data_IF_980680427886
#
_entry.id   IF_980680427886
#
_cell.length_a   1.000
_cell.length_b   1.000
_cell.length_c   1.000
_cell.angle_alpha   90.00
_cell.angle_beta   90.00
_cell.angle_gamma   90.00
#
_symmetry.space_group_name_H-M   'P 1'
#
loop_
_entity.id
_entity.type
_entity.pdbx_description
1 polymer ?
#
# COMPACT_ATOMS: atom_id res chain seq x y z
N UNK A 1 26.56 -36.12 62.15
CA UNK A 1 27.76 -36.68 61.51
C UNK A 1 27.29 -37.97 60.38
N UNK A 2 27.92 -38.30 59.37
CA UNK A 2 28.39 -38.67 58.80
C UNK A 2 27.85 -40.29 57.83
N UNK A 3 28.02 -39.94 57.23
CA UNK A 3 28.31 -41.37 56.26
C UNK A 3 27.68 -41.66 55.04
N UNK A 4 27.90 -41.01 53.62
CA UNK A 4 28.84 -40.95 52.73
C UNK A 4 28.33 -43.00 52.29
N UNK A 5 27.42 -42.70 51.02
CA UNK A 5 27.33 -44.00 50.34
C UNK A 5 27.79 -43.67 48.71
N UNK A 6 28.62 -44.92 48.67
CA UNK A 6 29.68 -45.19 47.37
C UNK A 6 29.20 -46.72 46.61
N UNK A 7 28.44 -46.22 45.47
CA UNK A 7 28.41 -47.22 44.97
C UNK A 7 28.89 -47.17 43.33
N UNK A 8 29.16 -48.29 42.83
CA UNK A 8 30.40 -48.09 41.67
C UNK A 8 29.67 -48.30 40.05
N UNK A 9 30.40 -47.88 39.57
CA UNK A 9 30.52 -47.93 38.01
C UNK A 9 30.49 -49.71 37.04
N UNK A 10 29.47 -49.59 36.45
CA UNK A 10 29.20 -50.66 35.75
C UNK A 10 29.30 -50.01 34.41
N UNK A 11 30.75 -50.67 33.41
CA UNK A 11 30.57 -50.72 32.26
C UNK A 11 29.70 -51.85 31.29
N UNK A 12 29.29 -51.28 30.45
CA UNK A 12 28.75 -52.62 29.87
C UNK A 12 27.60 -51.87 28.61
N UNK A 13 29.03 -52.21 26.92
CA UNK A 13 28.07 -52.60 25.66
C UNK A 13 27.76 -51.46 25.14
N UNK A 14 28.69 -50.92 24.18
CA UNK A 14 28.10 -50.30 23.19
C UNK A 14 28.06 -51.34 21.57
N UNK A 15 26.31 -51.22 21.62
CA UNK A 15 25.72 -52.07 20.60
C UNK A 15 25.84 -50.65 19.30
N UNK A 16 26.93 -51.22 18.41
CA UNK A 16 26.92 -50.31 16.94
C UNK A 16 25.40 -51.09 16.13
N UNK A 17 24.43 -50.33 16.05
CA UNK A 17 23.37 -50.41 15.06
C UNK A 17 23.91 -49.54 13.67
N UNK A 18 24.27 -50.67 12.64
CA UNK A 18 23.96 -50.27 10.98
C UNK A 18 22.90 -49.50 10.84
N UNK A 19 22.80 -48.18 10.75
CA UNK A 19 21.92 -47.44 9.66
C UNK A 19 22.44 -47.32 8.64
N UNK A 20 21.33 -48.06 7.48
CA UNK A 20 21.10 -48.16 6.27
C UNK A 20 20.71 -46.71 6.04
N UNK A 21 21.33 -45.87 5.47
CA UNK A 21 20.81 -44.51 4.65
C UNK A 21 19.99 -44.99 3.64
N UNK A 22 18.29 -45.07 3.92
CA UNK A 22 17.79 -44.41 2.57
C UNK A 22 17.68 -43.16 1.80
N UNK A 23 17.91 -43.04 1.04
CA UNK A 23 17.37 -41.31 0.71
C UNK A 23 15.84 -41.34 -0.12
N UNK A 24 15.21 -41.01 1.25
CA UNK A 24 13.92 -40.89 0.85
C UNK A 24 14.03 -39.37 0.52
N UNK A 25 13.56 -38.90 -0.52
CA UNK A 25 13.00 -37.76 -0.84
C UNK A 25 12.29 -36.83 -0.09
N UNK A 26 12.17 -35.82 0.38
CA UNK A 26 11.64 -35.10 1.63
C UNK A 26 11.07 -34.60 0.16
N UNK A 27 9.73 -34.28 -0.13
CA UNK A 27 8.97 -33.04 -0.75
C UNK A 27 9.11 -31.83 0.82
N UNK A 28 9.92 -31.00 0.05
CA UNK A 28 10.14 -29.81 0.52
C UNK A 28 8.85 -29.04 1.04
N UNK A 29 8.20 -29.16 2.59
CA UNK A 29 6.92 -28.51 3.29
C UNK A 29 7.44 -27.35 2.71
N UNK A 30 6.92 -26.59 1.87
CA UNK A 30 6.21 -25.47 0.80
C UNK A 30 5.72 -24.69 2.33
N UNK A 31 6.21 -23.57 3.72
CA UNK A 31 6.03 -23.66 4.63
C UNK A 31 4.74 -22.23 3.82
N UNK A 32 3.50 -22.74 3.94
CA UNK A 32 2.79 -21.80 4.37
C UNK A 32 2.36 -20.90 4.83
N UNK A 33 3.35 -19.59 4.89
CA UNK A 33 3.21 -19.25 6.23
C UNK A 33 2.14 -18.27 6.45
N UNK A 34 1.98 -18.61 7.37
CA UNK A 34 0.02 -18.60 7.84
C UNK A 34 0.10 -17.25 7.61
N UNK A 35 -1.11 -16.08 7.09
CA UNK A 35 -1.51 -15.28 6.93
C UNK A 35 -2.84 -15.20 7.61
N UNK A 36 -2.14 -14.49 8.71
CA UNK A 36 -2.75 -14.22 10.35
C UNK A 36 -2.80 -12.80 9.90
N UNK A 37 -3.37 -11.93 9.63
CA UNK A 37 -3.50 -10.42 9.67
C UNK A 37 -3.15 -10.05 10.90
N UNK A 38 -2.23 -9.49 10.60
CA UNK A 38 -2.00 -8.33 11.94
C UNK A 38 -3.00 -7.84 12.75
N UNK A 39 -3.35 -7.76 13.79
CA UNK A 39 -3.92 -7.24 14.38
C UNK A 39 -3.99 -5.40 14.39
N UNK A 40 -5.07 -4.90 13.95
CA UNK A 40 -5.34 -3.60 13.29
C UNK A 40 -4.77 -2.75 15.10
N UNK A 41 -4.21 -2.40 15.52
CA UNK A 41 -3.93 -1.28 16.52
C UNK A 41 -4.56 -0.43 16.72
N UNK A 42 -6.49 -0.22 16.15
CA UNK A 42 -7.24 0.69 16.09
C UNK A 42 -8.50 -0.16 16.57
N UNK A 43 -9.28 0.42 17.48
CA UNK A 43 -10.49 0.08 17.57
C UNK A 43 -11.17 -0.34 16.43
N UNK A 44 -12.61 -0.80 16.58
CA UNK A 44 -13.78 -1.07 15.45
C UNK A 44 -14.39 0.03 15.30
N UNK A 45 -14.31 0.85 16.28
CA UNK A 45 -14.81 2.47 16.32
C UNK A 45 -14.45 3.24 15.14
N UNK A 46 -13.06 3.15 15.66
CA UNK A 46 -12.03 4.19 15.07
C UNK A 46 -12.03 3.85 13.80
N UNK A 47 -11.45 2.71 13.22
CA UNK A 47 -12.24 2.27 11.69
C UNK A 47 -13.07 2.63 11.06
N UNK A 48 -14.18 2.51 11.50
CA UNK A 48 -15.57 2.53 11.18
C UNK A 48 -15.56 4.63 11.02
N UNK A 49 -15.08 5.00 11.73
CA UNK A 49 -14.60 6.78 11.47
C UNK A 49 -14.04 6.85 10.11
N UNK A 50 -13.04 6.16 10.14
CA UNK A 50 -11.80 6.24 9.21
C UNK A 50 -12.11 5.72 7.30
N UNK A 51 -13.43 4.64 7.71
CA UNK A 51 -14.02 4.40 6.72
C UNK A 51 -15.41 5.43 5.63
N UNK A 52 -15.77 6.36 7.54
CA UNK A 52 -16.81 7.18 6.95
C UNK A 52 -16.09 8.49 6.51
N UNK A 53 -15.23 8.71 6.88
CA UNK A 53 -14.50 10.25 6.25
C UNK A 53 -14.22 9.44 4.73
N UNK A 54 -13.73 8.55 4.62
CA UNK A 54 -13.09 8.38 3.03
C UNK A 54 -14.37 7.97 2.43
N UNK A 55 -15.78 7.57 3.02
CA UNK A 55 -16.43 7.44 1.83
C UNK A 55 -17.32 8.55 1.66
N UNK A 56 -17.24 9.54 2.58
CA UNK A 56 -18.07 11.09 2.42
C UNK A 56 -17.59 12.13 1.64
N UNK A 57 -16.05 11.61 1.41
CA UNK A 57 -15.26 13.17 1.07
C UNK A 57 -14.46 12.81 -0.28
N UNK A 58 -14.57 11.23 -0.56
CA UNK A 58 -13.73 10.88 -1.73
C UNK A 58 -14.89 10.26 -2.78
N UNK A 59 -14.62 10.52 -3.93
CA UNK A 59 -14.87 9.60 -5.44
C UNK A 59 -14.68 8.02 -4.65
N UNK A 60 -15.62 7.63 -4.29
CA UNK A 60 -15.29 5.71 -3.55
C UNK A 60 -14.78 5.24 -4.82
N UNK A 61 -15.13 5.44 -6.19
CA UNK A 61 -14.61 4.53 -7.34
C UNK A 61 -12.86 4.77 -7.20
N UNK A 62 -12.21 5.75 -6.78
CA UNK A 62 -10.81 6.35 -6.82
C UNK A 62 -10.42 5.76 -5.38
N UNK A 63 -8.93 4.74 -5.55
CA UNK A 63 -8.78 4.11 -4.42
C UNK A 63 -7.53 5.33 -3.88
N UNK A 64 -6.79 5.82 -5.06
CA UNK A 64 -6.02 7.31 -4.65
C UNK A 64 -6.79 8.10 -3.68
N UNK A 65 -8.25 8.74 -4.34
CA UNK A 65 -8.83 9.56 -3.60
C UNK A 65 -9.08 9.09 -2.05
N UNK A 66 -9.53 7.94 -1.89
CA UNK A 66 -9.68 7.30 -0.24
C UNK A 66 -8.38 7.10 0.32
N UNK A 67 -7.08 6.67 -0.06
CA UNK A 67 -6.01 6.78 0.63
C UNK A 67 -5.57 8.39 0.79
N UNK A 68 -5.67 9.41 -0.15
CA UNK A 68 -5.53 10.69 0.30
C UNK A 68 -6.45 11.27 1.27
N UNK A 69 -7.27 11.03 1.08
CA UNK A 69 -8.46 11.77 2.54
C UNK A 69 -8.01 10.73 3.74
N UNK A 70 -7.79 9.41 4.14
CA UNK A 70 -7.25 8.69 5.06
C UNK A 70 -5.76 9.00 5.09
N UNK A 71 -5.19 9.50 4.52
CA UNK A 71 -3.59 10.35 4.46
C UNK A 71 -3.94 11.91 5.53
N UNK A 72 -4.58 12.43 5.20
CA UNK A 72 -5.18 13.92 5.82
C UNK A 72 -5.46 13.17 7.24
N UNK A 73 -6.79 12.87 7.18
CA UNK A 73 -6.99 12.43 8.38
C UNK A 73 -5.41 11.57 9.53
N UNK A 74 -5.16 10.89 9.10
CA UNK A 74 -3.61 10.23 10.11
C UNK A 74 -2.74 11.30 10.15
N UNK A 75 -2.65 12.53 9.30
CA UNK A 75 -1.67 13.66 9.22
C UNK A 75 -2.24 14.89 10.00
N UNK A 76 -3.86 14.60 10.61
CA UNK A 76 -4.12 15.18 11.47
C UNK A 76 -3.84 14.64 12.81
N UNK A 77 -4.14 13.22 12.94
CA UNK A 77 -4.08 12.32 14.06
C UNK A 77 -2.77 12.84 15.04
N UNK A 78 -1.19 12.78 14.08
CA UNK A 78 -0.22 12.53 13.99
C UNK A 78 0.36 14.35 14.34
N UNK A 79 -0.67 15.53 14.39
CA UNK A 79 -0.17 16.81 14.24
C UNK A 79 -1.05 16.99 16.18
N UNK A 80 -0.25 18.09 16.83
CA UNK A 80 -0.55 18.58 17.79
C UNK A 80 -1.46 19.81 17.81
N UNK A 81 -2.15 20.22 16.59
CA UNK A 81 -2.89 21.46 16.42
C UNK A 81 -4.74 20.63 16.33
N UNK A 82 -4.75 18.92 16.40
CA UNK A 82 -6.02 18.43 15.93
C UNK A 82 -5.93 17.21 17.10
N UNK A 83 -7.39 16.88 17.54
CA UNK A 83 -7.34 15.72 18.05
C UNK A 83 -6.39 14.52 17.79
N UNK A 84 -6.21 13.81 18.77
CA UNK A 84 -4.77 12.20 18.57
C UNK A 84 -5.40 11.47 18.37
N UNK A 85 -6.86 11.43 18.19
CA UNK A 85 -7.91 9.78 17.33
C UNK A 85 -8.90 10.00 16.42
N UNK A 86 -8.34 9.28 15.67
CA UNK A 86 -9.23 9.09 14.19
C UNK A 86 -11.30 10.05 14.13
N UNK A 87 -11.43 8.92 15.52
CA UNK A 87 -13.29 9.48 15.76
C UNK A 87 -13.02 11.13 15.94
N UNK A 88 -11.95 11.40 16.74
CA UNK A 88 -11.86 12.88 17.68
C UNK A 88 -11.82 13.56 16.22
N UNK A 89 -10.95 13.22 15.37
CA UNK A 89 -10.66 13.89 13.70
C UNK A 89 -11.97 14.33 13.10
N UNK A 90 -12.22 12.90 12.81
CA UNK A 90 -13.63 12.91 11.64
C UNK A 90 -14.59 13.68 12.27
N UNK A 91 -15.08 13.57 13.67
CA UNK A 91 -16.00 14.25 14.05
C UNK A 91 -16.01 15.83 14.47
N UNK A 92 -14.95 16.29 14.31
CA UNK A 92 -15.10 18.09 14.61
C UNK A 92 -16.12 18.83 13.53
N UNK A 93 -16.92 19.42 14.06
CA UNK A 93 -17.70 20.02 13.47
C UNK A 93 -17.70 21.07 12.65
N UNK A 94 -17.94 20.39 11.35
CA UNK A 94 -16.99 21.49 9.78
C UNK A 94 -16.36 20.87 9.00
N UNK A 95 -16.14 19.83 9.49
CA UNK A 95 -14.32 19.64 9.09
C UNK A 95 -14.45 18.56 7.96
N UNK A 96 -15.74 17.92 7.63
CA UNK A 96 -16.07 16.80 6.92
C UNK A 96 -17.54 17.00 7.20
N UNK A 97 -18.04 16.06 5.66
CA UNK A 97 -19.39 16.26 5.32
C UNK A 97 -20.57 16.01 6.42
N UNK A 98 -21.37 17.00 5.87
CA UNK A 98 -22.57 17.27 6.92
C UNK A 98 -23.34 15.85 7.21
N UNK A 99 -23.59 15.17 8.41
CA UNK A 99 -23.60 14.05 9.13
C UNK A 99 -22.84 12.73 8.64
N UNK A 100 -21.46 13.24 8.33
CA UNK A 100 -19.88 12.73 8.53
C UNK A 100 -20.45 11.08 9.42
N UNK A 101 -20.70 11.37 10.83
CA UNK A 101 -20.92 10.27 11.82
C UNK A 101 -22.33 9.45 12.22
N UNK A 102 -22.87 10.85 11.23
CA UNK A 102 -24.40 9.87 11.28
C UNK A 102 -25.23 8.99 10.23
N UNK A 103 -24.91 9.51 8.87
CA UNK A 103 -25.31 9.16 7.84
C UNK A 103 -25.18 7.51 7.00
N UNK A 104 -26.04 6.75 6.92
CA UNK A 104 -25.63 5.43 6.00
C UNK A 104 -24.61 5.34 5.36
N UNK A 105 -23.58 4.82 5.30
CA UNK A 105 -22.47 4.08 4.11
C UNK A 105 -23.14 3.34 3.26
N UNK A 106 -24.22 3.85 2.44
CA UNK A 106 -25.30 2.45 1.68
C UNK A 106 -23.95 2.34 0.33
N UNK A 107 -23.76 1.73 -0.40
CA UNK A 107 -22.77 1.31 -1.58
C UNK A 107 -22.16 0.25 -1.94
N UNK A 108 -21.96 -0.07 -3.24
CA UNK A 108 -21.96 -1.22 -3.88
C UNK A 108 -20.00 -1.42 -3.46
N UNK A 109 -19.29 0.03 -3.38
CA UNK A 109 -18.23 0.40 -3.19
C UNK A 109 -17.11 0.19 -1.62
N UNK A 110 -18.44 -0.27 -0.78
CA UNK A 110 -18.08 -0.45 0.72
C UNK A 110 -17.13 -1.25 0.65
N UNK A 111 -16.53 -2.22 0.12
CA UNK A 111 -15.82 -2.90 0.78
C UNK A 111 -14.30 -2.55 0.04
N UNK A 112 -14.35 -1.70 -0.81
CA UNK A 112 -13.00 -0.70 -1.35
C UNK A 112 -13.00 0.26 -0.10
N UNK A 113 -13.93 0.82 0.66
CA UNK A 113 -13.31 1.76 1.07
C UNK A 113 -12.98 0.94 2.85
N UNK A 114 -13.65 -0.19 3.22
CA UNK A 114 -13.11 -0.80 3.93
C UNK A 114 -11.29 -1.34 3.68
N UNK A 115 -11.37 -1.67 2.63
CA UNK A 115 -9.93 -1.95 2.25
C UNK A 115 -8.97 -0.92 2.78
N UNK A 116 -9.10 0.41 1.97
CA UNK A 116 -8.38 1.17 2.00
C UNK A 116 -8.13 1.88 3.28
N UNK A 117 -9.18 1.65 4.34
CA UNK A 117 -9.30 2.27 5.79
C UNK A 117 -8.46 1.65 6.25
N UNK A 118 -8.64 -0.19 6.34
CA UNK A 118 -7.79 -0.92 6.93
C UNK A 118 -6.23 -0.52 6.27
N UNK A 119 -5.95 -0.48 5.36
CA UNK A 119 -4.49 -0.05 4.64
C UNK A 119 -3.82 1.12 4.80
N UNK A 120 -4.47 2.11 5.14
CA UNK A 120 -4.29 3.69 6.28
C UNK A 120 -4.11 3.23 7.44
N UNK A 121 -5.16 2.70 8.46
CA UNK A 121 -4.77 2.62 9.49
C UNK A 121 -3.49 1.27 9.62
N UNK A 122 -3.01 0.67 9.07
CA UNK A 122 -2.03 0.05 8.93
C UNK A 122 -0.50 0.73 8.24
N UNK A 123 -0.57 1.64 8.12
CA UNK A 123 0.08 2.50 8.15
C UNK A 123 0.66 2.94 6.44
N UNK A 124 -0.11 2.66 5.65
CA UNK A 124 -0.74 3.57 3.70
C UNK A 124 -0.60 4.41 4.15
N UNK A 125 0.19 5.20 3.32
CA UNK A 125 0.51 6.90 2.94
C UNK A 125 0.05 7.26 1.42
N UNK A 126 -0.70 8.06 0.95
CA UNK A 126 -0.76 8.27 -0.32
C UNK A 126 0.57 9.60 -0.27
N UNK A 127 1.39 9.24 -1.37
CA UNK A 127 2.73 9.89 -1.30
C UNK A 127 2.95 11.12 -1.43
N UNK A 128 1.34 11.41 -2.71
CA UNK A 128 1.43 12.96 -3.28
C UNK A 128 0.36 13.99 -2.19
N UNK A 129 -0.16 13.54 -1.05
CA UNK A 129 -0.85 14.01 0.18
C UNK A 129 0.29 14.72 0.99
N UNK A 130 2.12 13.92 1.11
CA UNK A 130 2.96 15.02 1.89
C UNK A 130 2.40 14.89 3.14
N UNK A 131 2.41 16.30 4.01
CA UNK A 131 2.06 16.32 5.04
C UNK A 131 0.87 17.39 4.86
N UNK A 132 0.52 17.32 4.20
CA UNK A 132 -1.19 18.20 4.02
C UNK A 132 -2.27 17.31 4.84
N UNK A 133 -3.31 17.99 5.53
CA UNK A 133 -3.61 18.56 6.70
C UNK A 133 -5.29 18.88 5.94
N UNK A 134 -5.66 19.26 4.47
CA UNK A 134 -6.46 20.11 4.73
C UNK A 134 -6.66 19.87 2.68
N UNK A 135 -8.10 20.10 2.40
CA UNK A 135 -7.99 19.74 1.04
C UNK A 135 -9.60 20.46 0.96
N UNK A 136 -9.83 20.17 -0.30
CA UNK A 136 -11.17 21.24 -0.80
C UNK A 136 -11.67 20.16 -2.05
N UNK A 137 -12.73 20.17 -2.67
CA UNK A 137 -13.75 19.97 -3.69
C UNK A 137 -12.83 20.63 -4.87
N UNK A 138 -11.89 19.75 -5.43
CA UNK A 138 -11.09 20.27 -6.78
C UNK A 138 -12.05 20.89 -7.98
N UNK A 139 -11.09 22.57 -8.15
CA UNK A 139 -12.00 22.75 -9.33
C UNK A 139 -12.34 24.51 -8.61
N UNK A 140 -12.74 24.11 -7.47
CA UNK A 140 -13.26 25.13 -6.87
C UNK A 140 -12.05 26.13 -6.48
N UNK A 141 -12.06 27.36 -6.67
CA UNK A 141 -11.13 28.36 -5.95
C UNK A 141 -11.28 29.09 -4.77
N UNK A 142 -10.41 29.41 -3.80
CA UNK A 142 -10.48 30.38 -2.43
C UNK A 142 -9.72 31.47 -2.55
N UNK A 143 -9.64 32.71 -1.94
CA UNK A 143 -8.97 34.18 -2.12
C UNK A 143 -7.67 33.98 -1.02
N UNK A 144 -7.54 32.76 -0.28
CA UNK A 144 -6.33 32.68 0.84
C UNK A 144 -5.19 32.53 -0.40
N UNK A 145 -4.20 33.42 0.59
CA UNK A 145 -3.24 33.53 -0.19
C UNK A 145 -1.75 32.54 0.40
N UNK A 146 -2.24 31.38 1.25
CA UNK A 146 -1.57 30.86 2.22
C UNK A 146 -1.98 29.34 1.60
N UNK A 147 -2.09 28.65 0.77
CA UNK A 147 -2.43 27.52 0.25
C UNK A 147 -1.28 26.70 -0.53
N UNK A 148 -0.89 25.91 -0.72
CA UNK A 148 0.44 25.41 -1.10
C UNK A 148 -0.55 23.88 -1.68
N UNK A 149 -0.98 24.10 -2.81
CA UNK A 149 -1.75 22.43 -3.52
C UNK A 149 -0.33 21.73 -3.51
N UNK A 150 -0.81 20.67 -3.28
CA UNK A 150 0.20 19.28 -3.35
C UNK A 150 -0.31 17.96 -4.60
N UNK A 151 -1.77 18.15 -4.42
CA UNK A 151 -2.48 16.77 -5.40
C UNK A 151 -3.48 17.17 -5.50
N UNK A 152 -4.03 16.85 -6.34
CA UNK A 152 -5.63 16.51 -6.87
C UNK A 152 -6.11 14.79 -7.52
N UNK A 153 -6.70 14.22 -6.28
CA UNK A 153 -7.02 13.00 -6.62
C UNK A 153 -8.84 12.98 -5.51
N UNK A 154 -9.21 11.75 -6.45
CA UNK A 154 -10.63 11.43 -6.01
C UNK A 154 -11.42 12.55 -5.67
N UNK A 155 -11.46 13.68 -6.66
CA UNK A 155 -12.42 14.63 -6.80
C UNK A 155 -12.13 15.77 -5.86
N UNK A 156 -10.55 15.99 -5.06
CA UNK A 156 -10.22 16.75 -4.43
C UNK A 156 -8.72 17.16 -4.59
N UNK A 157 -8.64 18.38 -3.93
CA UNK A 157 -7.62 19.39 -4.12
C UNK A 157 -6.84 19.41 -2.47
N UNK A 158 -5.83 18.46 -2.72
CA UNK A 158 -5.07 18.90 -0.77
C UNK A 158 -3.96 19.74 -1.32
N UNK A 159 -3.85 20.27 -0.07
CA UNK A 159 -2.70 21.66 0.15
C UNK A 159 -2.18 21.99 1.23
N UNK A 160 -0.96 22.23 2.02
CA UNK A 160 -0.61 22.80 2.71
C UNK A 160 -1.39 24.29 3.27
N UNK A 161 -1.19 24.92 4.40
CA UNK A 161 -1.07 25.85 4.81
C UNK A 161 0.47 26.57 5.21
N UNK A 162 1.07 27.10 4.28
CA UNK A 162 2.46 27.67 4.22
C UNK A 162 2.33 29.08 4.42
N UNK A 163 3.21 30.17 5.54
CA UNK A 163 3.73 31.52 5.06
C UNK A 163 3.52 32.04 3.93
N UNK A 164 2.80 33.07 3.59
CA UNK A 164 2.38 33.35 1.51
C UNK A 164 4.05 33.38 1.25
N UNK A 165 5.31 33.60 1.95
CA UNK A 165 6.57 33.84 0.67
C UNK A 165 7.00 32.09 0.73
N UNK A 166 6.16 31.53 1.48
CA UNK A 166 6.54 29.57 1.00
C UNK A 166 5.65 28.95 0.40
N UNK A 167 4.57 29.69 -0.05
CA UNK A 167 3.90 29.45 -0.93
C UNK A 167 4.16 29.09 -2.77
N UNK A 168 4.54 28.11 -3.38
CA UNK A 168 5.37 27.74 -4.80
C UNK A 168 4.53 27.62 -5.59
N UNK A 169 3.28 26.55 -4.98
CA UNK A 169 2.45 26.01 -6.08
C UNK A 169 0.73 27.12 -5.87
N UNK A 170 0.52 27.53 -6.39
CA UNK A 170 -0.49 28.24 -6.12
C UNK A 170 -1.96 27.85 -6.88
N UNK A 171 -1.77 27.28 -8.12
CA UNK A 171 -2.63 26.81 -8.89
C UNK A 171 -2.85 25.34 -8.63
N UNK A 172 -4.36 24.25 -8.83
CA UNK A 172 -4.18 23.24 -8.27
C UNK A 172 -3.35 22.10 -9.43
N UNK A 173 -2.53 21.33 -9.34
CA UNK A 173 -2.65 20.22 -10.01
C UNK A 173 -3.15 19.87 -11.26
N UNK A 174 -3.16 18.88 -12.60
CA UNK A 174 -3.68 18.34 -12.88
C UNK A 174 -4.65 16.83 -11.93
N UNK A 175 -5.95 16.41 -12.03
CA UNK A 175 -6.08 15.19 -11.86
C UNK A 175 -5.28 13.99 -11.84
N UNK A 176 -4.81 13.32 -10.69
CA UNK A 176 -3.89 12.04 -10.98
C UNK A 176 -4.52 11.23 -12.15
N UNK A 177 -5.96 10.99 -11.70
CA UNK A 177 -6.62 10.02 -12.61
C UNK A 177 -6.67 10.40 -13.67
N UNK A 178 -6.42 11.17 -14.16
CA UNK A 178 -6.79 12.35 -15.88
C UNK A 178 -5.01 11.45 -16.13
N UNK A 179 -4.47 12.07 -15.38
CA UNK A 179 -2.98 11.60 -15.93
C UNK A 179 -2.74 10.35 -16.54
N UNK A 180 -3.00 9.00 -15.51
CA UNK A 180 -3.09 7.55 -15.75
C UNK A 180 -3.93 7.54 -16.67
N UNK A 181 -5.18 7.76 -17.09
CA UNK A 181 -6.03 7.54 -18.38
C UNK A 181 -5.30 8.25 -19.62
N UNK A 182 -4.79 9.55 -19.49
CA UNK A 182 -4.11 9.87 -20.46
C UNK A 182 -3.29 8.68 -20.60
N UNK A 183 -1.93 8.65 -19.92
CA UNK A 183 -0.98 7.53 -19.85
C UNK A 183 -1.11 5.70 -20.68
N UNK A 184 -2.75 5.41 -20.14
CA UNK A 184 -3.00 4.33 -20.93
C UNK A 184 -3.77 4.40 -22.22
N UNK A 185 -3.57 5.53 -22.75
CA UNK A 185 -3.83 5.58 -24.07
C UNK A 185 -2.40 6.32 -25.03
N UNK A 186 -1.55 6.54 -24.41
CA UNK A 186 -0.15 6.10 -24.83
C UNK A 186 -0.11 4.56 -25.55
N UNK A 187 -0.43 4.10 -26.60
CA UNK A 187 -0.07 2.91 -27.39
C UNK A 187 1.18 2.93 -27.14
N UNK A 188 1.72 1.49 -26.89
CA UNK A 188 3.54 0.72 -26.49
C UNK A 188 3.74 1.81 -27.50
N UNK A 189 4.72 2.13 -27.52
CA UNK A 189 5.63 2.43 -28.37
C UNK A 189 6.72 1.67 -29.20
N UNK A 190 6.20 1.49 -30.52
CA UNK A 190 6.84 0.18 -30.77
C UNK A 190 7.98 0.04 -30.43
N UNK A 191 8.90 -1.05 -29.57
CA UNK A 191 9.61 -1.32 -29.16
C UNK A 191 10.42 -1.42 -30.38
N UNK A 192 11.81 -0.40 -30.46
CA UNK A 192 12.34 -0.67 -31.60
C UNK A 192 12.83 -1.78 -32.26
N UNK A 193 12.35 -2.60 -33.21
CA UNK A 193 12.97 -3.74 -33.46
C UNK A 193 13.84 -3.57 -34.38
N UNK A 194 15.49 -3.54 -33.73
CA UNK A 194 16.20 -3.14 -34.34
C UNK A 194 16.59 -4.53 -34.91
N UNK A 195 16.05 -4.13 -36.26
CA UNK A 195 16.00 -5.21 -37.37
C UNK A 195 17.82 -5.28 -37.63
N UNK A 196 18.80 -5.67 -37.27
CA UNK A 196 20.14 -5.85 -37.11
C UNK A 196 20.20 -6.35 -38.80
N UNK A 197 20.93 -5.68 -39.64
CA UNK A 197 21.36 -6.25 -41.40
C UNK A 197 22.37 -7.85 -40.56
N UNK A 198 22.20 -8.76 -41.79
CA UNK A 198 22.67 -10.09 -41.03
C UNK A 198 24.21 -10.20 -41.52
N UNK A 199 24.75 -9.07 -41.33
CA UNK A 199 26.47 -9.33 -41.46
C UNK A 199 27.16 -9.28 -40.45
N UNK A 200 25.97 -8.78 -38.83
CA UNK A 200 27.06 -8.52 -38.09
C UNK A 200 26.99 -9.56 -36.82
N UNK A 201 26.61 -10.91 -37.18
CA UNK A 201 26.64 -11.81 -36.27
C UNK A 201 27.38 -12.58 -35.55
N UNK A 202 27.79 -12.19 -34.47
CA UNK A 202 29.18 -12.95 -33.96
C UNK A 202 28.85 -14.44 -33.40
N UNK A 203 29.70 -15.53 -33.51
CA UNK A 203 30.12 -17.30 -34.14
C UNK A 203 28.94 -17.57 -32.97
N UNK A 204 28.33 -16.84 -32.18
CA UNK A 204 27.31 -17.65 -30.91
C UNK A 204 25.85 -17.59 -31.68
N UNK A 205 25.33 -16.41 -32.48
CA UNK A 205 24.59 -16.10 -32.93
C UNK A 205 23.83 -17.03 -33.88
N UNK A 206 24.66 -17.84 -34.51
CA UNK A 206 24.86 -18.57 -35.58
C UNK A 206 24.07 -19.94 -35.63
N UNK A 207 24.47 -20.33 -33.83
CA UNK A 207 23.78 -21.52 -33.62
C UNK A 207 22.95 -22.09 -33.24
N UNK A 208 22.30 -20.73 -32.81
CA UNK A 208 20.32 -21.07 -32.09
C UNK A 208 20.01 -21.03 -33.52
N UNK A 209 20.08 -20.72 -34.44
CA UNK A 209 18.99 -20.86 -36.08
C UNK A 209 18.93 -22.25 -36.32
N UNK A 210 19.72 -23.20 -36.31
CA UNK A 210 19.90 -24.46 -37.12
C UNK A 210 18.76 -25.64 -36.21
N UNK A 211 18.50 -25.14 -35.02
CA UNK A 211 17.90 -26.08 -33.93
C UNK A 211 16.27 -26.19 -33.74
N UNK A 212 15.75 -25.91 -35.14
CA UNK A 212 14.66 -25.69 -35.59
C UNK A 212 14.30 -27.15 -36.33
N UNK A 213 14.90 -27.23 -36.88
CA UNK A 213 14.58 -28.64 -38.14
C UNK A 213 14.78 -29.75 -37.50
N UNK A 214 13.73 -30.71 -36.71
CA UNK A 214 13.54 -32.00 -36.36
C UNK A 214 12.63 -31.94 -35.08
N UNK A 215 11.14 -32.25 -36.17
CA UNK A 215 10.20 -33.72 -35.64
C UNK A 215 9.01 -33.20 -36.25
N UNK A 216 8.89 -33.93 -37.15
CA UNK A 216 7.42 -34.39 -37.98
C UNK A 216 7.61 -35.83 -38.39
N UNK A 217 7.21 -36.68 -37.73
CA UNK A 217 6.53 -37.92 -38.06
C UNK A 217 5.41 -38.23 -37.40
#
# INVERSE_FOLDING_TARGET
>A
MNRAGSTRRAAGLAVTFLALAGCTQGVDAIATASLTPKPLRYSQKERECMERAMFFESNRSSRDGLVAVGTVVMNRVASEAFPDTVCGVVGQKGQFAPGVMSRPMNSKALPDVQAAADAVLRGERHPGVQQSKFFHTAGLTFPYRNMHYVLVAGGNAFYEKRPRNQVTQRVQPPPIERTAAAMGKATPSTALSYEAPPDTADPIGAMILDGTAARAE
#
